data_IF_584337959717
#
_entry.id   IF_584337959717
#
_cell.length_a   1.000
_cell.length_b   1.000
_cell.length_c   1.000
_cell.angle_alpha   90.00
_cell.angle_beta   90.00
_cell.angle_gamma   90.00
#
_symmetry.space_group_name_H-M   'P 1'
#
loop_
_entity.id
_entity.type
_entity.pdbx_description
1 polymer ?
#
# COMPACT_ATOMS: atom_id res chain seq x y z
N UNK A 1 6.18 10.69 -5.97
CA UNK A 1 7.59 10.24 -4.98
C UNK A 1 6.59 9.38 -3.99
N UNK A 2 7.35 7.89 -3.89
CA UNK A 2 7.20 7.17 -2.68
C UNK A 2 7.73 7.42 -1.36
N UNK A 3 6.29 8.06 -0.33
CA UNK A 3 6.64 8.50 0.91
C UNK A 3 7.80 7.61 1.52
N UNK A 4 8.26 8.15 2.64
CA UNK A 4 8.49 7.08 4.01
C UNK A 4 7.86 6.03 4.39
N UNK A 5 6.75 6.51 4.88
CA UNK A 5 5.25 6.19 5.07
C UNK A 5 5.14 4.78 3.76
N UNK A 6 4.67 4.80 2.51
CA UNK A 6 4.99 3.80 1.73
C UNK A 6 6.03 3.12 1.60
N UNK A 7 6.83 3.30 1.56
CA UNK A 7 8.03 2.46 1.38
C UNK A 7 8.48 1.22 3.03
N UNK A 8 7.74 2.03 4.25
CA UNK A 8 7.93 1.43 5.77
C UNK A 8 6.45 0.12 5.78
N UNK A 9 5.35 0.56 4.84
CA UNK A 9 4.42 -0.25 4.44
C UNK A 9 5.09 -1.17 3.38
N UNK A 10 5.67 -1.30 2.69
CA UNK A 10 5.82 -2.52 1.82
C UNK A 10 6.92 -3.25 2.41
N UNK A 11 7.47 -2.41 3.43
CA UNK A 11 8.64 -3.23 4.62
C UNK A 11 7.87 -4.48 5.31
N UNK A 12 6.74 -3.43 5.76
CA UNK A 12 5.78 -4.31 6.52
C UNK A 12 5.22 -5.42 5.97
N UNK A 13 4.76 -5.47 5.24
CA UNK A 13 4.03 -6.40 4.42
C UNK A 13 5.20 -7.44 3.26
N UNK A 14 6.30 -7.05 3.68
CA UNK A 14 7.10 -8.17 3.13
C UNK A 14 7.79 -8.70 4.24
N UNK A 15 7.89 -8.07 5.20
CA UNK A 15 8.05 -9.09 6.73
C UNK A 15 6.89 -9.96 7.00
N UNK A 16 5.87 -9.58 7.38
CA UNK A 16 4.91 -10.91 7.27
C UNK A 16 4.57 -11.69 6.34
N UNK A 17 4.83 -11.54 5.20
CA UNK A 17 4.99 -12.69 3.76
C UNK A 17 6.08 -13.74 4.19
N UNK A 18 7.52 -12.89 4.43
CA UNK A 18 8.81 -13.79 4.57
C UNK A 18 8.75 -14.53 5.93
N UNK A 19 7.91 -13.84 6.97
CA UNK A 19 7.42 -14.64 8.35
C UNK A 19 6.64 -15.92 7.95
N UNK A 20 5.75 -15.84 7.27
CA UNK A 20 4.88 -16.68 6.88
C UNK A 20 4.99 -17.93 6.15
N UNK A 21 5.69 -17.54 5.03
CA UNK A 21 6.23 -18.76 4.11
C UNK A 21 8.08 -19.50 4.80
N UNK A 22 8.21 -18.84 6.25
CA UNK A 22 9.20 -20.07 6.59
C UNK A 22 10.70 -19.36 5.79
N UNK A 23 10.61 -18.37 4.87
CA UNK A 23 11.57 -18.22 4.51
C UNK A 23 12.34 -16.84 5.64
N UNK A 24 14.03 -17.38 5.94
CA UNK A 24 14.91 -16.18 6.25
C UNK A 24 14.55 -15.16 5.30
N UNK A 25 13.97 -14.08 5.84
CA UNK A 25 13.95 -12.60 5.06
C UNK A 25 15.49 -11.58 4.49
N UNK A 26 15.16 -11.21 3.12
CA UNK A 26 16.52 -10.98 2.91
C UNK A 26 17.23 -10.01 4.17
N UNK A 27 18.78 -9.70 4.64
CA UNK A 27 19.22 -9.23 5.84
C UNK A 27 18.74 -7.82 5.86
N UNK A 28 17.48 -7.77 5.97
CA UNK A 28 17.14 -6.70 6.76
C UNK A 28 17.69 -6.23 7.93
N UNK A 29 18.66 -5.66 8.39
CA UNK A 29 19.54 -5.25 9.59
C UNK A 29 18.41 -5.20 10.56
N UNK A 30 18.86 -6.58 11.44
CA UNK A 30 18.17 -6.73 12.49
C UNK A 30 17.55 -5.57 13.36
N UNK A 31 18.35 -4.14 13.43
CA UNK A 31 18.18 -3.45 13.98
C UNK A 31 17.28 -1.98 13.70
N UNK A 32 16.40 -2.34 12.68
CA UNK A 32 15.77 -1.34 12.20
C UNK A 32 14.10 -1.69 12.71
N UNK A 33 13.91 -1.05 13.98
CA UNK A 33 12.67 -0.98 14.34
C UNK A 33 11.78 -0.15 13.40
N UNK A 34 10.71 -1.07 13.26
CA UNK A 34 9.70 -0.03 11.72
C UNK A 34 8.76 1.00 12.76
N UNK A 35 9.47 1.57 11.37
CA UNK A 35 8.54 3.68 12.01
C UNK A 35 7.10 3.22 11.46
N UNK A 36 6.58 3.73 12.29
CA UNK A 36 5.14 4.22 11.85
C UNK A 36 3.95 3.90 12.07
N UNK A 37 4.58 1.99 12.80
CA UNK A 37 3.61 1.20 13.18
C UNK A 37 2.01 1.28 13.48
N UNK A 38 2.25 2.14 14.55
CA UNK A 38 0.74 2.18 15.37
C UNK A 38 0.11 2.71 14.24
N UNK A 39 0.72 3.78 13.41
CA UNK A 39 -0.39 4.06 12.06
C UNK A 39 -0.54 3.12 10.90
N UNK A 40 1.05 2.27 10.44
CA UNK A 40 0.82 1.83 9.14
C UNK A 40 -0.53 0.24 9.34
N UNK A 41 -0.42 -0.21 10.66
CA UNK A 41 -0.84 -1.63 11.01
C UNK A 41 -2.68 -1.48 11.21
N UNK A 42 -3.22 -0.09 11.43
CA UNK A 42 -4.30 0.05 11.24
C UNK A 42 -5.22 -0.04 9.89
N UNK A 43 -4.41 0.92 9.04
CA UNK A 43 -4.38 1.48 8.24
C UNK A 43 -4.43 0.09 6.67
N UNK A 44 -3.55 -0.25 6.92
CA UNK A 44 -3.67 -1.50 6.20
C UNK A 44 -4.69 -2.60 6.68
N UNK A 45 -4.81 -2.69 7.27
CA UNK A 45 -6.19 -3.80 8.35
C UNK A 45 -7.35 -3.20 7.63
N UNK A 46 -7.75 -1.82 7.74
CA UNK A 46 -8.83 -1.41 7.38
C UNK A 46 -9.34 -1.45 5.69
N UNK A 47 -7.72 -1.36 4.94
CA UNK A 47 -7.51 -1.24 3.71
C UNK A 47 -7.45 -2.88 3.18
N UNK A 48 -7.94 -4.03 3.57
CA UNK A 48 -8.30 -5.32 3.85
C UNK A 48 -7.04 -5.62 3.55
N UNK A 49 -5.90 -5.34 3.41
CA UNK A 49 -4.21 -5.82 2.70
C UNK A 49 -3.80 -6.98 3.93
N UNK A 50 -4.16 -6.38 5.76
CA UNK A 50 -3.74 -7.28 6.41
C UNK A 50 -4.62 -7.86 7.30
N UNK A 51 -4.46 -8.94 8.32
CA UNK A 51 -5.54 -8.99 9.05
C UNK A 51 -5.06 -9.33 10.51
N UNK A 52 -5.60 -8.75 11.89
CA UNK A 52 -4.60 -9.27 13.29
C UNK A 52 -4.87 -10.60 13.62
N UNK A 53 -3.85 -11.24 13.70
CA UNK A 53 -4.30 -13.00 14.06
C UNK A 53 -3.90 -13.24 16.33
N UNK A 54 -3.38 -12.27 16.27
CA UNK A 54 -3.16 -11.76 17.42
C UNK A 54 -3.69 -10.65 18.62
N UNK A 55 -4.40 -10.45 19.05
CA UNK A 55 -5.51 -9.25 19.83
C UNK A 55 -4.55 -9.03 21.06
N UNK A 56 -3.51 -9.29 21.26
CA UNK A 56 -3.02 -9.41 22.82
C UNK A 56 -1.42 -8.62 22.18
N UNK A 57 -0.99 -8.24 21.32
CA UNK A 57 0.09 -7.56 21.06
C UNK A 57 -0.52 -6.98 19.45
N UNK A 58 -1.30 -5.73 19.00
CA UNK A 58 -2.19 -5.38 17.66
C UNK A 58 -0.66 -4.13 17.72
N UNK A 59 -0.07 -3.90 18.12
CA UNK A 59 1.47 -2.98 17.76
C UNK A 59 2.56 -3.43 17.18
N UNK A 60 2.64 -5.18 16.78
CA UNK A 60 3.63 -5.81 16.49
C UNK A 60 2.79 -6.34 15.07
N UNK A 61 4.08 -6.00 13.73
CA UNK A 61 3.60 -6.78 12.84
C UNK A 61 3.66 -7.97 12.75
N UNK A 62 3.96 -8.99 13.85
CA UNK A 62 4.16 -10.25 14.01
C UNK A 62 2.84 -10.87 14.16
N UNK A 63 1.95 -9.73 14.80
CA UNK A 63 0.51 -10.10 15.26
C UNK A 63 -0.84 -10.03 14.16
N UNK A 64 -0.05 -9.62 12.70
CA UNK A 64 -0.73 -9.67 11.25
C UNK A 64 -1.07 -11.10 10.26
N UNK A 65 -1.40 -11.37 9.54
CA UNK A 65 -1.33 -12.14 8.58
C UNK A 65 -1.73 -11.42 7.32
N UNK A 66 -1.15 -12.04 5.87
CA UNK A 66 -1.57 -11.16 4.71
C UNK A 66 -3.33 -11.51 4.11
N UNK A 67 -3.84 -10.95 3.68
CA UNK A 67 -5.54 -11.15 3.27
C UNK A 67 -5.34 -12.09 1.90
N UNK A 68 -4.39 -11.81 1.32
CA UNK A 68 -4.13 -11.77 -0.25
C UNK A 68 -2.25 -12.52 -0.58
N UNK A 69 -1.90 -13.08 -1.25
CA UNK A 69 -0.94 -13.37 -1.48
C UNK A 69 0.35 -11.95 -1.92
N UNK A 70 1.39 -11.50 -1.75
CA UNK A 70 1.74 -10.74 -1.88
C UNK A 70 2.16 -9.91 -3.11
N UNK A 71 2.40 -10.96 -4.27
CA UNK A 71 2.34 -10.67 -5.33
C UNK A 71 1.08 -10.56 -6.37
N UNK A 72 -0.09 -10.63 -5.45
CA UNK A 72 -1.48 -10.31 -5.61
C UNK A 72 -1.63 -8.56 -5.26
N UNK A 73 -1.26 -7.96 -4.82
CA UNK A 73 -0.88 -6.54 -3.99
C UNK A 73 -0.15 -5.68 -5.36
N UNK A 74 -1.00 -5.09 -6.30
CA UNK A 74 -0.42 -3.76 -6.62
C UNK A 74 0.03 -2.86 -5.69
N UNK A 75 0.58 -1.79 -6.43
CA UNK A 75 1.00 -0.29 -5.63
C UNK A 75 -0.06 0.41 -5.58
N UNK A 76 -1.02 0.51 -6.90
CA UNK A 76 -2.26 1.00 -6.36
C UNK A 76 -2.78 1.24 -5.32
N UNK A 77 -3.56 -0.25 -5.70
CA UNK A 77 -3.97 -0.39 -3.96
C UNK A 77 -3.37 -0.09 -2.68
N UNK A 78 -2.05 -0.12 -2.75
CA UNK A 78 -1.13 0.21 -1.59
C UNK A 78 -1.54 2.00 -1.25
N UNK A 79 -1.14 2.76 -2.11
CA UNK A 79 -1.10 3.81 -2.26
C UNK A 79 -2.59 5.10 -1.99
N UNK A 80 -3.86 3.96 -2.79
CA UNK A 80 -4.95 4.62 -2.24
C UNK A 80 -5.32 4.11 -0.64
N UNK A 81 -4.90 3.02 -0.32
CA UNK A 81 -4.90 2.61 0.94
C UNK A 81 -4.04 3.88 2.44
N UNK A 82 -2.81 4.24 1.70
CA UNK A 82 -2.43 4.88 2.56
C UNK A 82 -2.91 6.67 2.25
N UNK A 83 -3.48 6.77 1.06
CA UNK A 83 -3.70 8.55 0.96
C UNK A 83 -2.29 9.02 0.75
N UNK A 84 -1.22 8.56 0.54
CA UNK A 84 -0.15 9.34 0.68
C UNK A 84 0.77 9.34 -0.35
N UNK A 85 1.02 10.26 -0.92
CA UNK A 85 2.36 10.27 -2.21
C UNK A 85 1.61 10.88 -3.38
N UNK A 86 1.51 10.58 -4.42
CA UNK A 86 0.85 10.72 -5.84
C UNK A 86 -0.24 9.31 -5.86
N UNK A 87 -1.05 10.03 -5.06
CA UNK A 87 -2.52 9.05 -4.86
C UNK A 87 -3.77 9.35 -6.19
N UNK A 88 -3.38 8.58 -7.34
CA UNK A 88 -4.87 8.19 -7.99
C UNK A 88 -6.30 8.52 -7.44
N UNK A 89 -6.99 9.48 -8.12
CA UNK A 89 -8.40 9.88 -7.62
C UNK A 89 -9.14 7.85 -7.51
N UNK A 90 -9.76 7.69 -6.50
CA UNK A 90 -10.29 6.19 -6.79
C UNK A 90 -11.24 6.06 -7.63
N UNK A 91 -11.47 5.15 -8.33
CA UNK A 91 -12.32 4.49 -9.63
C UNK A 91 -13.71 4.54 -8.42
N UNK A 92 -14.07 4.63 -7.64
CA UNK A 92 -15.35 4.56 -6.84
C UNK A 92 -15.69 6.31 -6.62
N UNK A 93 -14.84 7.23 -6.68
CA UNK A 93 -15.36 8.35 -6.70
C UNK A 93 -15.68 9.07 -8.14
N UNK A 94 -16.90 9.39 -8.02
CA UNK A 94 -17.42 10.44 -8.92
C UNK A 94 -16.19 11.21 -9.59
N UNK A 95 -15.75 11.12 -10.84
CA UNK A 95 -14.90 11.70 -11.24
C UNK A 95 -15.56 13.52 -11.70
N UNK A 96 -16.37 13.65 -11.89
CA UNK A 96 -17.35 14.93 -12.82
C UNK A 96 -17.77 15.89 -11.43
N UNK A 97 -17.70 14.81 -10.23
CA UNK A 97 -17.48 16.00 -9.28
C UNK A 97 -15.92 16.52 -8.48
N UNK A 98 -14.69 15.77 -8.93
CA UNK A 98 -13.61 15.87 -8.95
C UNK A 98 -13.44 17.10 -9.78
N UNK A 99 -13.29 16.15 -11.19
CA UNK A 99 -12.90 17.48 -12.19
C UNK A 99 -13.81 18.27 -12.90
N UNK A 100 -15.23 18.24 -12.83
CA UNK A 100 -16.16 18.77 -13.71
C UNK A 100 -15.94 20.56 -13.34
N UNK A 101 -15.40 21.13 -12.35
CA UNK A 101 -15.11 22.22 -11.98
C UNK A 101 -14.45 23.04 -12.86
N UNK A 102 -13.36 22.12 -13.79
CA UNK A 102 -11.74 22.57 -14.36
C UNK A 102 -12.61 22.61 -15.85
N UNK A 103 -13.11 22.29 -16.42
CA UNK A 103 -13.31 22.26 -17.51
C UNK A 103 -12.79 22.31 -18.55
N UNK A 104 -12.54 22.48 -19.59
CA UNK A 104 -11.20 21.84 -20.44
C UNK A 104 -10.34 20.87 -20.07
N UNK A 105 -9.90 21.76 -18.56
CA UNK A 105 -8.62 20.84 -17.95
C UNK A 105 -9.21 19.59 -17.41
N UNK A 106 -10.63 19.49 -17.06
CA UNK A 106 -10.93 18.16 -16.69
C UNK A 106 -10.86 16.49 -16.84
N UNK A 107 -10.63 16.99 -18.58
CA UNK A 107 -10.35 16.18 -19.52
C UNK A 107 -9.10 15.53 -19.14
N UNK A 108 -8.07 16.36 -19.32
CA UNK A 108 -6.75 16.42 -19.25
C UNK A 108 -6.14 15.38 -17.59
N UNK A 109 -7.14 16.49 -17.09
CA UNK A 109 -6.63 15.56 -15.44
C UNK A 109 -6.76 14.34 -15.48
N UNK A 110 -8.48 13.59 -15.54
CA UNK A 110 -8.61 12.96 -16.15
C UNK A 110 -7.75 11.71 -16.74
N UNK A 111 -7.15 11.82 -17.98
CA UNK A 111 -6.25 11.07 -18.29
C UNK A 111 -5.43 10.81 -17.84
N UNK A 112 -4.83 11.99 -17.46
CA UNK A 112 -3.10 12.09 -16.38
C UNK A 112 -3.75 10.37 -15.22
N UNK A 113 -4.55 10.85 -14.49
CA UNK A 113 -5.20 9.99 -13.53
C UNK A 113 -5.52 8.77 -13.79
N UNK A 114 -6.38 8.58 -14.86
CA UNK A 114 -6.36 6.89 -15.71
C UNK A 114 -5.45 6.41 -16.60
N UNK A 115 -3.96 7.07 -16.83
CA UNK A 115 -2.64 6.77 -17.10
C UNK A 115 -1.65 6.56 -15.56
N UNK A 116 -2.31 7.34 -14.91
CA UNK A 116 -1.31 6.78 -13.51
C UNK A 116 -2.32 5.08 -13.06
N UNK A 117 -3.05 5.19 -12.86
CA UNK A 117 -3.83 3.91 -12.24
C UNK A 117 -3.73 2.92 -12.80
N UNK A 118 -3.04 2.66 -14.40
CA UNK A 118 -3.12 1.67 -15.11
C UNK A 118 -1.49 1.39 -14.78
N UNK A 119 -0.81 2.62 -14.81
CA UNK A 119 0.85 2.04 -14.55
C UNK A 119 1.21 1.52 -13.27
N UNK A 120 0.09 2.10 -12.06
CA UNK A 120 0.47 1.62 -10.92
C UNK A 120 -0.44 0.37 -10.71
N UNK A 121 -1.28 -0.06 -11.22
CA UNK A 121 -2.03 -1.51 -11.42
C UNK A 121 -0.79 -2.20 -11.93
N UNK A 122 -0.30 -2.32 -12.66
CA UNK A 122 1.05 -3.45 -13.34
C UNK A 122 2.22 -3.10 -12.62
N UNK A 123 1.90 -2.60 -11.56
CA UNK A 123 3.18 -2.72 -10.34
C UNK A 123 2.97 -3.68 -9.38
N UNK A 124 3.26 -4.69 -9.39
CA UNK A 124 3.01 -5.46 -8.19
C UNK A 124 4.39 -5.28 -6.90
N UNK A 125 3.74 -6.09 -5.81
CA UNK A 125 4.67 -5.44 -4.45
C UNK A 125 5.82 -6.11 -4.67
N UNK A 126 5.81 -7.65 -5.05
CA UNK A 126 6.92 -8.32 -5.32
C UNK A 126 8.45 -7.97 -6.30
N UNK A 127 7.84 -7.00 -7.50
CA UNK A 127 8.83 -6.13 -7.98
C UNK A 127 9.28 -5.03 -7.77
N UNK A 128 8.96 -4.12 -6.85
CA UNK A 128 9.62 -3.67 -5.67
C UNK A 128 10.37 -4.02 -4.51
N UNK A 129 10.98 -5.24 -4.77
CA UNK A 129 11.81 -6.12 -3.95
C UNK A 129 13.46 -5.79 -4.36
N UNK A 130 14.28 -4.68 -4.39
CA UNK A 130 15.09 -4.14 -4.34
C UNK A 130 15.93 -5.00 -2.54
#
# INVERSE_FOLDING_TARGET
MLTILTQEAIRVLRYIYYRDAGISSPPVSSDCAFRNVSVLLPLLERGGLIRCICPESPDSPVSYELCKPLGSIDLLSLLLILHEGVCPVSPDVDEQRVYGRYGSVASRMGVVNQMMRSIFSEIHLTELCL
#
